data_IF_609893858389
#
_entry.id   IF_609893858389
#
_cell.length_a   1.000
_cell.length_b   1.000
_cell.length_c   1.000
_cell.angle_alpha   90.00
_cell.angle_beta   90.00
_cell.angle_gamma   90.00
#
_symmetry.space_group_name_H-M   'P 1'
#
loop_
_entity.id
_entity.type
_entity.pdbx_description
1 polymer ?
#
# COMPACT_ATOMS: atom_id res chain seq x y z
N UNK A 1 -9.10 26.54 -7.31
CA UNK A 1 -8.99 25.33 -7.35
C UNK A 1 -9.61 24.58 -5.75
N UNK A 2 -10.85 24.24 -6.19
CA UNK A 2 -11.95 23.36 -5.46
C UNK A 2 -11.62 22.25 -4.64
N UNK A 3 -11.44 22.62 -3.49
CA UNK A 3 -11.25 21.59 -2.58
C UNK A 3 -11.64 20.61 -2.51
N UNK A 4 -13.04 20.41 -2.33
CA UNK A 4 -13.77 19.39 -2.45
C UNK A 4 -13.82 18.51 -3.52
N UNK A 5 -13.40 18.74 -4.77
CA UNK A 5 -12.65 17.80 -5.54
C UNK A 5 -11.89 17.04 -5.35
N UNK A 6 -10.71 18.04 -4.74
CA UNK A 6 -9.53 17.18 -4.19
C UNK A 6 -9.13 16.45 -3.26
N UNK A 7 -10.45 17.02 -1.89
CA UNK A 7 -10.79 15.87 -1.53
C UNK A 7 -11.34 14.74 -1.99
N UNK A 8 -12.45 14.41 -2.30
CA UNK A 8 -13.20 13.87 -2.93
C UNK A 8 -12.19 12.57 -4.00
N UNK A 9 -11.50 13.18 -4.73
CA UNK A 9 -10.40 12.05 -5.18
C UNK A 9 -9.21 11.72 -4.00
N UNK A 10 -8.72 12.50 -3.28
CA UNK A 10 -7.62 11.55 -2.36
C UNK A 10 -8.70 10.59 -1.68
N UNK A 11 -10.02 10.93 -0.92
CA UNK A 11 -10.94 10.38 -0.46
C UNK A 11 -11.02 8.87 -1.27
N UNK A 12 -11.56 9.06 -2.62
CA UNK A 12 -11.60 8.23 -3.66
C UNK A 12 -10.10 6.59 -3.44
N UNK A 13 -9.30 7.51 -3.62
CA UNK A 13 -7.95 6.77 -4.17
C UNK A 13 -7.67 6.26 -2.65
N UNK A 14 -8.13 6.73 -1.58
CA UNK A 14 -7.57 6.15 -0.11
C UNK A 14 -8.45 4.96 0.26
N UNK A 15 -9.62 5.24 -0.23
CA UNK A 15 -11.06 4.45 -0.13
C UNK A 15 -10.30 2.93 -1.15
N UNK A 16 -10.02 3.10 -1.74
CA UNK A 16 -9.29 2.16 -3.45
C UNK A 16 -8.60 1.34 -2.31
N UNK A 17 -7.34 2.02 -1.86
CA UNK A 17 -6.46 1.31 -1.37
C UNK A 17 -6.56 0.41 -0.09
N UNK A 18 -7.10 0.78 1.03
CA UNK A 18 -7.37 0.03 2.25
C UNK A 18 -8.71 -1.26 1.62
N UNK A 19 -9.57 -0.70 0.85
CA UNK A 19 -10.06 -2.01 -0.01
C UNK A 19 -9.46 -3.18 -0.32
N UNK A 20 -8.15 -2.88 -1.16
CA UNK A 20 -7.31 -3.54 -1.84
C UNK A 20 -6.60 -4.32 -0.79
N UNK A 21 -6.41 -3.21 0.37
CA UNK A 21 -5.32 -3.80 1.84
C UNK A 21 -6.37 -4.96 2.76
N UNK A 22 -7.09 -4.72 2.64
CA UNK A 22 -8.36 -6.02 3.09
C UNK A 22 -8.28 -7.01 2.61
N UNK A 23 -8.06 -6.96 1.58
CA UNK A 23 -8.32 -8.41 0.47
C UNK A 23 -6.62 -9.09 0.37
N UNK A 24 -5.51 -8.07 1.10
CA UNK A 24 -4.34 -8.85 1.72
C UNK A 24 -4.31 -9.99 2.45
N UNK A 25 -4.80 -9.43 3.38
CA UNK A 25 -5.10 -10.69 4.31
C UNK A 25 -5.44 -11.81 4.10
N UNK A 26 -6.69 -12.07 3.83
CA UNK A 26 -7.72 -13.58 3.15
C UNK A 26 -6.92 -14.30 2.76
N UNK A 27 -6.45 -13.34 1.11
CA UNK A 27 -5.29 -14.14 0.07
C UNK A 27 -4.21 -14.39 0.68
N UNK A 28 -3.40 -13.82 1.79
CA UNK A 28 -2.06 -14.12 2.60
C UNK A 28 -2.13 -15.62 3.17
N UNK A 29 -3.54 -15.53 4.07
CA UNK A 29 -4.22 -16.56 4.56
C UNK A 29 -4.07 -17.82 3.68
N UNK A 30 -5.12 -17.36 2.41
CA UNK A 30 -5.51 -18.52 1.26
C UNK A 30 -3.87 -19.01 1.09
N UNK A 31 -2.89 -18.09 0.39
CA UNK A 31 -1.74 -18.78 -0.06
C UNK A 31 -0.63 -19.70 0.90
N UNK A 32 -0.89 -19.25 2.42
CA UNK A 32 -0.10 -20.22 3.37
C UNK A 32 -1.45 -21.38 3.34
N UNK A 33 -2.45 -21.34 2.95
CA UNK A 33 -3.33 -23.09 3.67
C UNK A 33 -3.02 -23.75 1.74
N UNK A 34 -2.85 -23.21 1.32
CA UNK A 34 -2.98 -24.26 -0.35
C UNK A 34 -1.67 -23.96 -0.92
N UNK A 35 -0.62 -23.08 -0.75
CA UNK A 35 0.53 -23.09 -1.64
C UNK A 35 1.44 -24.02 -0.22
N UNK A 36 1.42 -23.31 0.81
CA UNK A 36 2.36 -23.81 1.68
C UNK A 36 2.31 -24.93 2.74
N UNK A 37 0.60 -25.39 2.33
CA UNK A 37 0.27 -26.82 3.22
C UNK A 37 0.30 -26.64 4.73
N UNK A 38 0.51 -25.18 5.15
CA UNK A 38 0.37 -25.12 6.23
C UNK A 38 -1.17 -25.35 6.89
N UNK A 39 -1.22 -26.34 7.87
CA UNK A 39 -2.76 -26.77 8.53
C UNK A 39 -3.17 -25.99 9.32
N UNK A 40 -4.80 -25.73 9.26
CA UNK A 40 -5.33 -24.85 10.02
C UNK A 40 -4.88 -24.69 11.78
N UNK A 41 -4.43 -23.72 12.03
CA UNK A 41 -4.08 -23.92 13.58
C UNK A 41 -2.87 -22.75 14.26
N UNK A 42 -2.68 -23.32 15.25
CA UNK A 42 -1.97 -22.08 15.32
C UNK A 42 -0.66 -21.25 15.01
N UNK A 43 -0.35 -22.34 13.75
CA UNK A 43 0.84 -21.91 12.43
C UNK A 43 0.42 -20.76 11.38
N UNK A 44 -0.65 -21.10 11.46
CA UNK A 44 -1.34 -20.07 10.30
C UNK A 44 -1.71 -18.89 10.84
N UNK A 45 -1.86 -18.81 11.70
CA UNK A 45 -2.41 -17.47 13.23
C UNK A 45 -0.75 -16.79 13.67
N UNK A 46 0.07 -17.51 13.74
CA UNK A 46 1.68 -16.76 14.15
C UNK A 46 1.98 -16.64 12.64
N UNK A 47 2.25 -17.27 11.36
CA UNK A 47 2.36 -16.58 10.58
C UNK A 47 1.45 -15.40 9.82
N UNK A 48 0.82 -15.45 10.05
CA UNK A 48 -0.10 -14.26 9.39
C UNK A 48 -0.31 -12.50 10.74
N UNK A 49 0.10 -13.19 11.74
CA UNK A 49 0.50 -11.92 12.83
C UNK A 49 1.51 -11.33 12.47
N UNK A 50 2.58 -12.08 11.97
CA UNK A 50 3.76 -11.89 11.59
C UNK A 50 4.16 -11.33 10.39
N UNK A 51 3.50 -11.68 9.47
CA UNK A 51 3.44 -10.93 8.45
C UNK A 51 3.01 -9.26 8.41
N UNK A 52 1.22 -9.20 8.96
CA UNK A 52 0.76 -7.72 9.20
C UNK A 52 1.98 -7.46 10.21
N UNK A 53 2.45 -7.92 11.36
CA UNK A 53 3.38 -7.40 12.16
C UNK A 53 4.50 -6.75 11.42
N UNK A 54 5.23 -7.36 10.64
CA UNK A 54 6.13 -6.87 9.47
C UNK A 54 5.68 -5.78 8.59
N UNK A 55 4.49 -5.99 8.01
CA UNK A 55 3.95 -4.89 7.40
C UNK A 55 3.94 -3.33 8.10
N UNK A 56 3.47 -3.48 9.21
CA UNK A 56 2.79 -2.50 10.23
C UNK A 56 4.36 -1.85 10.81
N UNK A 57 5.37 -2.39 10.78
CA UNK A 57 6.38 -2.40 11.81
C UNK A 57 7.04 -1.72 10.63
N UNK A 58 7.09 -1.39 9.06
CA UNK A 58 7.43 -1.54 7.76
C UNK A 58 6.32 0.33 7.85
N UNK A 59 5.79 0.27 7.52
CA UNK A 59 4.57 1.53 7.87
C UNK A 59 5.35 2.40 9.10
N UNK A 60 5.67 2.21 10.05
CA UNK A 60 5.80 2.97 11.48
C UNK A 60 7.09 3.51 11.58
N UNK A 61 8.00 2.91 10.44
CA UNK A 61 9.31 3.47 10.02
C UNK A 61 8.73 4.11 8.67
N UNK A 62 8.00 3.74 8.08
CA UNK A 62 8.35 4.64 6.61
C UNK A 62 7.18 6.07 6.92
N UNK A 63 5.89 5.95 7.81
CA UNK A 63 5.56 7.13 8.23
C UNK A 63 6.03 8.44 8.70
N UNK A 64 7.57 8.45 9.64
CA UNK A 64 7.87 9.34 9.67
C UNK A 64 9.05 9.90 8.77
N UNK A 65 8.90 9.24 7.59
CA UNK A 65 9.98 9.37 6.69
C UNK A 65 9.30 10.56 5.99
N UNK A 66 8.35 9.74 5.11
CA UNK A 66 7.18 10.27 4.24
C UNK A 66 6.32 11.60 4.98
N UNK A 67 6.03 11.67 6.08
CA UNK A 67 5.31 12.57 6.94
C UNK A 67 6.42 14.12 6.93
N UNK A 68 7.77 14.16 7.04
CA UNK A 68 8.62 14.95 7.10
C UNK A 68 9.01 15.42 5.83
N UNK A 69 9.01 14.42 4.59
CA UNK A 69 9.09 14.85 3.34
C UNK A 69 7.63 15.72 3.07
N UNK A 70 6.74 15.44 3.38
CA UNK A 70 5.32 16.60 3.19
C UNK A 70 5.38 17.90 4.04
N UNK A 71 5.81 18.00 4.69
CA UNK A 71 5.80 19.09 5.04
C UNK A 71 7.07 19.63 5.14
N UNK A 72 7.97 19.57 4.72
CA UNK A 72 9.39 20.05 4.50
C UNK A 72 9.26 20.62 2.44
N UNK A 73 8.71 19.72 1.70
CA UNK A 73 8.41 20.09 0.19
C UNK A 73 7.20 20.61 -0.15
N UNK A 74 6.73 20.77 0.56
CA UNK A 74 4.68 21.49 0.51
C UNK A 74 3.92 20.72 -0.13
N UNK A 75 2.61 20.49 0.10
CA UNK A 75 1.65 19.16 -0.37
C UNK A 75 1.48 18.93 -1.64
N UNK A 76 2.01 20.42 -2.79
CA UNK A 76 1.83 20.62 -3.75
C UNK A 76 2.78 20.36 -5.08
N UNK A 77 3.93 20.26 -4.40
CA UNK A 77 5.33 19.41 -5.25
C UNK A 77 5.42 18.53 -5.17
N UNK A 78 4.86 17.80 -4.11
CA UNK A 78 5.07 16.56 -3.67
C UNK A 78 4.12 15.66 -4.30
N UNK A 79 3.20 16.05 -4.61
CA UNK A 79 2.30 15.16 -5.00
C UNK A 79 2.42 15.16 -6.36
N UNK A 80 2.90 16.43 -7.14
CA UNK A 80 3.48 16.13 -8.69
C UNK A 80 4.26 15.49 -8.48
N UNK A 81 5.39 15.50 -8.15
CA UNK A 81 6.61 14.35 -7.66
C UNK A 81 6.46 12.42 -7.87
N UNK A 82 5.36 12.82 -7.16
CA UNK A 82 4.83 11.57 -6.59
C UNK A 82 3.67 10.71 -7.40
N UNK A 83 2.84 11.60 -8.48
CA UNK A 83 2.36 10.95 -9.64
C UNK A 83 3.12 11.05 -11.06
N UNK A 84 4.23 11.96 -10.89
CA UNK A 84 5.14 11.84 -12.10
C UNK A 84 6.14 10.35 -11.68
N UNK A 85 6.60 9.86 -10.77
CA UNK A 85 7.19 8.45 -10.55
C UNK A 85 6.12 7.55 -10.70
N UNK A 86 4.99 7.40 -10.44
CA UNK A 86 4.03 6.92 -10.82
C UNK A 86 3.72 6.40 -12.30
N UNK A 87 3.68 7.37 -12.90
CA UNK A 87 3.20 7.23 -14.66
C UNK A 87 4.64 7.01 -14.90
N UNK A 88 5.80 7.23 -14.14
CA UNK A 88 7.14 6.71 -15.13
C UNK A 88 6.85 5.17 -15.13
N UNK A 89 6.68 4.84 -13.55
CA UNK A 89 6.43 3.19 -13.39
C UNK A 89 5.47 2.18 -14.23
N UNK A 90 4.17 3.17 -13.65
CA UNK A 90 3.16 2.59 -15.11
C UNK A 90 3.74 2.54 -16.67
N UNK A 91 4.41 3.15 -17.08
CA UNK A 91 4.37 3.30 -18.49
C UNK A 91 5.75 2.55 -18.49
N UNK A 92 6.81 2.33 -17.67
CA UNK A 92 7.74 1.04 -18.09
C UNK A 92 7.06 -0.35 -17.78
N UNK A 93 5.79 -0.39 -17.19
CA UNK A 93 5.60 -2.07 -16.89
C UNK A 93 4.88 -2.26 -18.35
N UNK A 94 4.16 -1.10 -18.90
CA UNK A 94 3.55 -0.93 -20.29
C UNK A 94 4.65 -1.68 -21.33
N UNK A 95 6.11 -1.40 -21.01
CA UNK A 95 6.75 -1.61 -22.32
C UNK A 95 7.21 -3.39 -22.08
N UNK A 96 7.11 -3.25 -20.59
CA UNK A 96 7.46 -4.86 -20.33
C UNK A 96 6.76 -5.97 -21.16
N UNK A 97 5.54 -5.70 -21.28
CA UNK A 97 4.43 -6.66 -22.27
C UNK A 97 5.63 -7.20 -23.78
N UNK A 98 6.46 -7.64 -23.81
CA UNK A 98 7.18 -8.76 -24.65
C UNK A 98 7.31 -9.85 -23.96
#
# INVERSE_FOLDING_TARGET
MNWRRNLAALWFAEFTAIFGFSFAFPFLSIFLSKDLGVHPGRDLDLWTAASASASGLALAVASPIWGILGDRFGRKPMLLRSMLGGAITVGLIFFVQN
#
